data_IF_651928983750
#
_entry.id   IF_651928983750
#
_cell.length_a   1.000
_cell.length_b   1.000
_cell.length_c   1.000
_cell.angle_alpha   90.00
_cell.angle_beta   90.00
_cell.angle_gamma   90.00
#
_symmetry.space_group_name_H-M   'P 1'
#
loop_
_entity.id
_entity.type
_entity.pdbx_description
1 polymer ?
#
# COMPACT_ATOMS: atom_id res chain seq x y z
N UNK A 1 10.28 82.11 25.95
CA UNK A 1 10.86 80.83 25.97
C UNK A 1 10.47 79.33 26.26
N UNK A 2 9.77 78.46 25.69
CA UNK A 2 8.88 77.55 25.84
C UNK A 2 9.77 76.10 25.42
N UNK A 3 10.12 75.38 26.53
CA UNK A 3 10.95 74.13 26.20
C UNK A 3 9.90 73.16 26.16
N UNK A 4 10.49 72.46 25.03
CA UNK A 4 9.12 71.50 24.61
C UNK A 4 9.58 70.14 25.07
N UNK A 5 9.86 69.23 25.76
CA UNK A 5 10.03 68.18 26.34
C UNK A 5 9.61 66.74 25.08
N UNK A 6 10.63 66.52 24.23
CA UNK A 6 10.75 64.89 23.55
C UNK A 6 10.47 63.42 24.72
N UNK A 7 8.88 63.25 24.78
CA UNK A 7 9.60 61.97 24.93
C UNK A 7 9.28 60.54 24.05
N UNK A 8 10.77 59.82 24.10
CA UNK A 8 10.99 59.02 23.27
C UNK A 8 9.87 57.43 23.98
N UNK A 9 8.70 57.10 23.27
CA UNK A 9 8.05 55.79 23.48
C UNK A 9 8.77 54.87 22.81
N UNK A 10 9.56 53.81 23.32
CA UNK A 10 10.16 52.40 23.66
C UNK A 10 9.23 51.33 22.89
N UNK A 11 9.06 51.36 22.00
CA UNK A 11 7.83 50.56 21.66
C UNK A 11 8.58 48.60 21.79
N UNK A 12 8.45 48.06 23.04
CA UNK A 12 8.29 46.72 23.34
C UNK A 12 7.55 45.58 21.97
N UNK A 13 8.27 45.19 21.24
CA UNK A 13 8.04 44.14 20.55
C UNK A 13 7.89 42.99 20.95
N UNK A 14 6.53 42.60 21.16
CA UNK A 14 6.69 41.41 21.82
C UNK A 14 6.59 40.44 20.94
N UNK A 15 7.78 39.37 20.90
CA UNK A 15 8.13 38.47 20.07
C UNK A 15 7.24 37.22 20.56
N UNK A 16 5.88 37.34 19.74
CA UNK A 16 5.11 35.99 19.97
C UNK A 16 5.99 34.72 19.81
N UNK A 17 6.43 34.18 20.46
CA UNK A 17 6.83 32.83 20.73
C UNK A 17 5.78 32.00 19.73
N UNK A 18 5.85 31.51 18.62
CA UNK A 18 5.04 30.46 17.83
C UNK A 18 5.33 28.98 18.45
N UNK A 19 4.92 28.70 19.79
CA UNK A 19 5.06 27.62 20.94
C UNK A 19 4.27 26.17 19.06
N UNK A 20 5.16 25.78 18.73
CA UNK A 20 4.47 24.44 18.03
C UNK A 20 3.13 23.90 18.77
N UNK A 21 2.16 23.61 18.17
CA UNK A 21 0.78 23.18 18.72
C UNK A 21 1.66 21.81 18.60
N UNK A 22 1.65 20.90 19.67
CA UNK A 22 2.10 19.64 19.57
C UNK A 22 0.92 19.22 18.71
N UNK A 23 1.69 18.83 17.60
CA UNK A 23 1.02 17.52 17.12
C UNK A 23 -0.09 15.93 18.05
N UNK A 24 -1.18 16.58 17.65
CA UNK A 24 -1.88 15.85 18.70
C UNK A 24 -1.62 13.73 18.10
N UNK A 25 -1.31 13.40 19.23
CA UNK A 25 -0.74 11.90 19.32
C UNK A 25 -2.33 11.59 18.95
N UNK A 26 -2.50 10.64 17.56
CA UNK A 26 -3.48 9.62 16.83
C UNK A 26 -3.84 9.49 18.15
N UNK A 27 -5.01 8.92 18.53
CA UNK A 27 -5.84 7.86 19.33
C UNK A 27 -5.91 6.70 17.97
N UNK A 28 -5.40 5.57 18.04
CA UNK A 28 -5.31 4.24 17.47
C UNK A 28 -6.86 3.62 17.84
N UNK A 29 -7.15 3.75 18.95
CA UNK A 29 -8.12 2.50 19.48
C UNK A 29 -9.27 3.74 18.86
N UNK A 30 -9.55 4.81 18.51
CA UNK A 30 -10.67 5.45 17.98
C UNK A 30 -10.39 5.57 16.76
N UNK A 31 -9.15 5.16 16.45
CA UNK A 31 -9.32 5.27 14.63
C UNK A 31 -9.59 3.49 14.05
N UNK A 32 -8.96 2.95 14.87
CA UNK A 32 -9.79 1.66 14.53
C UNK A 32 -11.18 1.34 14.88
N UNK A 33 -11.85 1.56 15.73
CA UNK A 33 -13.08 1.95 16.11
C UNK A 33 -14.27 2.53 14.98
N UNK A 34 -13.38 3.61 14.05
CA UNK A 34 -14.07 4.08 13.18
C UNK A 34 -14.22 3.06 12.29
N UNK A 35 -12.73 2.19 11.81
CA UNK A 35 -12.72 1.22 10.75
C UNK A 35 -14.65 0.21 10.64
N UNK A 36 -14.15 -0.20 12.09
CA UNK A 36 -15.49 -1.29 12.36
C UNK A 36 -16.68 -0.61 12.25
N UNK A 37 -17.38 0.31 12.33
CA UNK A 37 -18.61 1.35 12.13
C UNK A 37 -18.38 1.01 10.65
N UNK A 38 -17.58 1.44 10.20
CA UNK A 38 -17.37 1.68 8.16
C UNK A 38 -17.90 -0.15 8.21
N UNK A 39 -16.85 -1.11 8.35
CA UNK A 39 -16.80 -1.99 7.49
C UNK A 39 -18.26 -2.80 8.18
N UNK A 40 -19.31 -2.41 9.01
CA UNK A 40 -20.75 -2.69 9.47
C UNK A 40 -21.43 -1.49 8.90
N UNK A 41 -21.02 -0.46 8.51
CA UNK A 41 -22.49 0.02 7.33
C UNK A 41 -22.06 -0.22 6.21
N UNK A 42 -20.78 -1.08 5.29
CA UNK A 42 -20.46 -1.46 4.14
C UNK A 42 -20.80 -2.82 4.40
N UNK A 43 -20.81 -3.67 5.05
CA UNK A 43 -21.73 -5.24 5.25
C UNK A 43 -23.25 -5.22 4.77
N UNK A 44 -23.75 -3.77 5.57
CA UNK A 44 -24.90 -3.69 5.58
C UNK A 44 -25.99 -3.75 4.31
N UNK A 45 -24.72 -2.62 3.36
CA UNK A 45 -25.27 -2.54 2.31
C UNK A 45 -24.85 -3.70 1.55
N UNK A 46 -24.17 -4.08 1.61
CA UNK A 46 -23.86 -5.61 0.53
C UNK A 46 -24.68 -6.94 0.70
N UNK A 47 -25.68 -6.83 1.87
CA UNK A 47 -26.44 -7.85 2.44
C UNK A 47 -28.03 -7.23 2.10
N UNK A 48 -28.06 -6.01 1.49
CA UNK A 48 -29.18 -5.18 1.54
C UNK A 48 -30.69 -5.72 0.58
N UNK A 49 -29.81 -6.77 -0.22
CA UNK A 49 -31.04 -7.49 -1.04
C UNK A 49 -31.34 -8.80 -0.95
N UNK A 50 -30.83 -9.14 0.66
CA UNK A 50 -30.59 -10.57 0.98
C UNK A 50 -29.58 -10.88 1.47
N UNK A 51 -29.43 -12.41 1.28
CA UNK A 51 -27.75 -12.89 1.69
C UNK A 51 -26.44 -12.20 0.22
N UNK A 52 -25.51 -12.03 0.90
CA UNK A 52 -24.40 -11.30 0.07
C UNK A 52 -23.46 -12.12 -0.65
N UNK A 53 -23.71 -12.18 -2.14
CA UNK A 53 -22.62 -12.98 -3.00
C UNK A 53 -21.72 -12.58 -2.68
N UNK A 54 -20.72 -13.80 -1.95
CA UNK A 54 -19.68 -13.30 -1.23
C UNK A 54 -17.96 -13.53 -2.79
N UNK A 55 -19.05 -13.31 -3.65
CA UNK A 55 -17.87 -13.45 -5.10
C UNK A 55 -17.81 -12.08 -5.29
N UNK A 56 -18.87 -10.90 -5.32
CA UNK A 56 -18.74 -9.84 -5.35
C UNK A 56 -17.82 -8.76 -4.56
N UNK A 57 -16.69 -8.42 -5.08
CA UNK A 57 -15.48 -7.51 -4.22
C UNK A 57 -15.54 -5.87 -4.20
N UNK A 58 -15.68 -5.43 -3.50
CA UNK A 58 -15.64 -3.96 -3.06
C UNK A 58 -14.50 -3.80 -3.74
N UNK A 59 -14.39 -2.73 -4.78
CA UNK A 59 -13.70 -2.03 -5.44
C UNK A 59 -13.32 -0.54 -5.13
N UNK A 60 -14.22 0.50 -5.59
CA UNK A 60 -14.15 1.88 -5.11
C UNK A 60 -15.47 2.14 -5.48
N UNK A 61 -15.64 3.38 -4.63
CA UNK A 61 -16.82 4.54 -4.74
C UNK A 61 -16.18 5.74 -5.32
N UNK A 62 -16.71 6.17 -6.39
CA UNK A 62 -16.63 7.27 -7.29
C UNK A 62 -16.89 8.32 -6.58
N UNK A 63 -16.77 9.25 -7.15
CA UNK A 63 -17.12 11.04 -6.42
C UNK A 63 -18.69 11.16 -6.64
N UNK A 64 -19.31 11.63 -5.43
CA UNK A 64 -20.96 11.30 -5.68
C UNK A 64 -21.87 10.24 -5.08
N UNK A 65 -20.80 9.16 -5.46
CA UNK A 65 -21.44 7.87 -4.75
C UNK A 65 -21.34 7.79 -2.99
N UNK A 66 -22.15 6.79 -2.79
CA UNK A 66 -22.14 6.39 -1.28
C UNK A 66 -21.93 4.87 -1.00
N UNK A 67 -21.75 4.28 -2.14
CA UNK A 67 -21.77 2.82 -1.66
C UNK A 67 -20.99 1.83 -3.12
N UNK A 68 -20.20 0.86 -2.31
CA UNK A 68 -19.02 0.35 -3.34
C UNK A 68 -19.66 -0.05 -4.78
N UNK A 69 -18.82 -0.07 -5.27
CA UNK A 69 -18.84 -0.66 -6.93
C UNK A 69 -17.74 -1.95 -6.46
N UNK A 70 -19.01 -2.77 -6.38
CA UNK A 70 -18.63 -3.85 -6.38
C UNK A 70 -17.87 -4.94 -7.55
N UNK A 71 -17.07 -5.46 -7.85
CA UNK A 71 -16.70 -6.51 -8.90
C UNK A 71 -16.41 -8.13 -8.69
N UNK A 72 -16.85 -8.65 -9.74
CA UNK A 72 -16.99 -10.25 -9.49
C UNK A 72 -15.84 -10.88 -9.74
N UNK A 73 -15.21 -11.51 -8.73
CA UNK A 73 -13.95 -12.09 -8.72
C UNK A 73 -13.89 -12.78 -9.96
N UNK A 74 -13.02 -12.27 -10.85
CA UNK A 74 -12.14 -12.87 -12.36
C UNK A 74 -10.74 -12.74 -12.23
N UNK A 75 -10.20 -13.41 -13.46
CA UNK A 75 -9.07 -13.72 -13.24
C UNK A 75 -8.05 -12.02 -13.63
N UNK A 76 -9.33 -11.37 -14.19
CA UNK A 76 -8.64 -9.69 -14.69
C UNK A 76 -8.86 -8.57 -13.48
N UNK A 77 -9.41 -9.37 -12.46
CA UNK A 77 -9.81 -8.44 -11.09
C UNK A 77 -9.08 -8.53 -9.86
N UNK A 78 -7.81 -7.31 -10.01
CA UNK A 78 -6.93 -7.89 -8.83
C UNK A 78 -6.88 -7.07 -7.57
N UNK A 79 -8.19 -6.40 -7.62
CA UNK A 79 -8.43 -5.97 -6.23
C UNK A 79 -9.46 -6.66 -4.95
N UNK A 80 -9.64 -8.27 -5.72
CA UNK A 80 -10.64 -8.94 -4.86
C UNK A 80 -10.24 -9.44 -3.76
N UNK A 81 -8.56 -9.60 -3.45
CA UNK A 81 -8.31 -9.71 -1.77
C UNK A 81 -8.24 -8.43 -1.10
N UNK A 82 -8.88 -7.88 -1.51
CA UNK A 82 -8.32 -6.62 -0.05
C UNK A 82 -9.69 -6.18 0.56
N UNK A 83 -10.94 -6.73 -0.11
CA UNK A 83 -11.65 -6.64 1.25
C UNK A 83 -11.67 -7.77 2.24
N UNK A 84 -11.65 -9.02 1.97
CA UNK A 84 -11.25 -9.88 2.92
C UNK A 84 -10.08 -9.76 3.96
N UNK A 85 -9.01 -9.07 3.42
CA UNK A 85 -8.16 -8.54 4.52
C UNK A 85 -8.37 -7.37 5.14
N UNK A 86 -9.21 -6.44 4.72
CA UNK A 86 -10.06 -5.65 5.69
C UNK A 86 -10.74 -6.30 6.90
N UNK A 87 -11.64 -7.27 6.38
CA UNK A 87 -12.41 -8.26 7.58
C UNK A 87 -11.33 -9.16 8.45
N UNK A 88 -10.36 -9.81 8.17
CA UNK A 88 -9.43 -10.07 8.59
C UNK A 88 -8.83 -9.18 9.78
N UNK A 89 -8.53 -8.28 9.19
CA UNK A 89 -7.53 -7.34 10.38
C UNK A 89 -8.70 -6.27 11.11
N UNK A 90 -10.05 -6.10 10.64
CA UNK A 90 -11.25 -5.99 11.83
C UNK A 90 -11.44 -7.16 13.05
N UNK A 91 -11.43 -8.24 12.39
CA UNK A 91 -11.74 -9.48 12.92
C UNK A 91 -10.64 -9.78 14.07
N UNK A 92 -8.81 -8.82 13.91
CA UNK A 92 -7.76 -8.90 14.82
C UNK A 92 -8.41 -7.92 15.84
N UNK A 93 -9.05 -6.42 15.11
CA UNK A 93 -8.83 -5.60 16.25
C UNK A 93 -10.15 -6.09 17.21
N UNK A 94 -11.21 -6.11 17.06
CA UNK A 94 -12.63 -6.42 17.59
C UNK A 94 -12.63 -8.48 18.30
N UNK A 95 -11.76 -9.13 17.92
CA UNK A 95 -11.64 -10.50 17.83
C UNK A 95 -13.63 -10.51 18.13
N UNK A 96 -14.69 -9.94 16.77
CA UNK A 96 -15.59 -10.46 16.48
C UNK A 96 -16.07 -11.53 16.16
N UNK A 97 -16.76 -12.87 16.27
CA UNK A 97 -16.83 -14.11 15.46
C UNK A 97 -17.41 -13.68 14.43
N UNK A 98 -18.57 -13.09 14.05
CA UNK A 98 -19.58 -13.07 12.84
C UNK A 98 -18.10 -12.35 12.16
N UNK A 99 -17.56 -11.24 12.17
CA UNK A 99 -16.59 -10.91 11.09
C UNK A 99 -15.74 -11.48 10.48
N UNK A 100 -14.99 -12.48 11.42
CA UNK A 100 -14.19 -13.42 11.22
C UNK A 100 -14.82 -14.81 9.69
N UNK A 101 -16.39 -15.12 10.15
CA UNK A 101 -17.10 -16.01 9.52
C UNK A 101 -17.65 -15.43 8.60
N UNK A 102 -17.41 -13.87 8.03
CA UNK A 102 -17.51 -12.99 6.54
C UNK A 102 -16.32 -13.08 6.25
N UNK A 103 -14.81 -12.95 7.10
CA UNK A 103 -13.99 -12.54 6.39
C UNK A 103 -13.65 -14.01 5.78
N UNK A 104 -13.95 -15.28 6.27
CA UNK A 104 -13.56 -16.42 5.77
C UNK A 104 -14.22 -16.88 4.60
N UNK A 105 -15.85 -16.21 4.49
CA UNK A 105 -16.50 -16.68 3.47
C UNK A 105 -16.46 -15.75 1.80
N UNK A 106 -15.87 -14.98 2.25
CA UNK A 106 -15.24 -13.83 1.08
C UNK A 106 -13.48 -14.32 0.64
N UNK A 107 -13.08 -14.56 1.55
CA UNK A 107 -11.42 -15.39 1.34
C UNK A 107 -11.86 -16.61 0.59
N UNK A 108 -12.66 -17.45 0.32
CA UNK A 108 -12.70 -18.76 -0.22
C UNK A 108 -13.13 -19.07 -1.34
N UNK A 109 -14.07 -17.34 -1.82
CA UNK A 109 -14.38 -17.16 -2.96
C UNK A 109 -13.26 -16.69 -3.75
N UNK A 110 -11.67 -16.89 -3.49
CA UNK A 110 -10.88 -16.52 -4.05
C UNK A 110 -9.75 -17.94 -4.03
N UNK A 111 -10.81 -18.96 -3.57
CA UNK A 111 -10.09 -19.90 -3.85
C UNK A 111 -9.10 -20.37 -5.40
N UNK A 112 -9.86 -19.57 -6.44
CA UNK A 112 -9.75 -20.05 -8.32
C UNK A 112 -8.27 -19.98 -8.12
N UNK A 113 -7.57 -18.80 -7.52
CA UNK A 113 -6.77 -18.44 -8.52
C UNK A 113 -5.71 -19.62 -7.88
N UNK A 114 -6.07 -20.07 -6.74
CA UNK A 114 -5.04 -21.46 -6.69
C UNK A 114 -4.97 -22.55 -7.98
N UNK A 115 -5.98 -22.82 -8.42
CA UNK A 115 -6.75 -23.74 -9.43
C UNK A 115 -6.53 -23.42 -11.00
N UNK A 116 -6.16 -22.22 -11.17
CA UNK A 116 -6.02 -21.79 -12.60
C UNK A 116 -4.46 -21.37 -12.93
N UNK A 117 -4.27 -21.06 -13.99
CA UNK A 117 -2.60 -20.48 -14.63
C UNK A 117 -2.64 -19.09 -14.01
N UNK A 118 -1.38 -18.30 -13.91
CA UNK A 118 -1.78 -16.81 -13.42
C UNK A 118 -1.87 -16.20 -14.92
N UNK A 119 -2.78 -15.66 -14.86
CA UNK A 119 -3.21 -14.71 -15.44
C UNK A 119 -2.16 -13.10 -15.68
N UNK A 120 -1.76 -12.96 -14.45
CA UNK A 120 -0.66 -11.40 -14.35
C UNK A 120 -0.32 -12.04 -12.60
N UNK A 121 0.18 -10.67 -12.57
CA UNK A 121 0.84 -10.73 -11.58
C UNK A 121 1.00 -10.60 -10.03
N UNK A 122 -0.92 -10.06 -9.91
CA UNK A 122 -1.65 -9.47 -9.08
C UNK A 122 -2.05 -10.65 -8.26
N UNK A 123 -1.63 -12.24 -8.15
CA UNK A 123 -1.93 -12.76 -7.24
C UNK A 123 -1.32 -12.91 -5.85
N UNK A 124 -0.20 -11.94 -5.36
CA UNK A 124 -0.57 -11.57 -3.80
C UNK A 124 -1.04 -10.74 -3.35
N UNK A 125 -1.73 -9.93 -4.44
CA UNK A 125 -3.01 -8.86 -3.86
C UNK A 125 -4.09 -9.71 -3.43
N UNK A 126 -4.19 -10.70 -4.65
CA UNK A 126 -5.57 -11.52 -4.30
C UNK A 126 -5.62 -12.20 -3.52
N UNK A 127 -4.26 -13.18 -3.27
CA UNK A 127 -4.38 -14.36 -2.37
C UNK A 127 -3.31 -13.86 -1.10
N UNK A 128 -2.59 -13.45 -1.11
CA UNK A 128 -1.59 -12.93 0.32
C UNK A 128 -2.83 -12.02 1.10
N UNK A 129 -2.93 -11.10 0.57
CA UNK A 129 -3.57 -9.95 1.29
C UNK A 129 -5.12 -10.63 2.02
N UNK A 130 -5.57 -11.73 1.50
CA UNK A 130 -6.84 -12.42 1.98
C UNK A 130 -6.75 -13.91 2.52
N UNK A 131 -5.70 -14.76 2.25
CA UNK A 131 -5.63 -16.16 2.64
C UNK A 131 -4.05 -15.64 3.53
N UNK A 132 -3.45 -15.00 3.44
CA UNK A 132 -2.27 -14.84 4.24
C UNK A 132 -2.76 -14.45 5.43
N UNK A 133 -3.46 -13.36 5.11
CA UNK A 133 -4.02 -12.69 6.80
C UNK A 133 -4.99 -13.63 7.92
N UNK A 134 -5.70 -14.20 6.79
CA UNK A 134 -6.89 -15.77 7.04
C UNK A 134 -5.93 -16.89 8.28
N UNK A 135 -4.67 -17.28 7.73
CA UNK A 135 -4.02 -18.02 7.69
C UNK A 135 -3.05 -17.48 8.94
N UNK A 136 -2.70 -16.54 8.99
CA UNK A 136 -1.84 -15.88 10.34
C UNK A 136 -2.76 -15.86 11.51
N UNK A 137 -4.15 -15.43 11.65
CA UNK A 137 -4.85 -15.58 12.86
C UNK A 137 -5.98 -16.58 12.86
N UNK A 138 -5.76 -17.79 12.14
CA UNK A 138 -6.50 -19.41 12.06
C UNK A 138 -5.72 -20.57 12.12
N UNK A 139 -4.02 -20.30 11.53
CA UNK A 139 -3.57 -21.57 11.25
C UNK A 139 -4.09 -22.56 10.69
N UNK A 140 -5.08 -22.04 9.67
CA UNK A 140 -5.76 -23.14 9.03
C UNK A 140 -5.19 -23.86 7.94
N UNK A 141 -4.68 -24.99 7.98
CA UNK A 141 -3.90 -25.62 6.63
C UNK A 141 -4.01 -25.52 5.45
N UNK A 142 -5.46 -25.70 5.08
CA UNK A 142 -5.88 -25.49 3.70
C UNK A 142 -5.72 -23.39 3.37
N UNK A 143 -5.78 -22.79 3.83
CA UNK A 143 -5.26 -21.81 3.56
C UNK A 143 -3.47 -21.52 3.11
N UNK A 144 -2.67 -22.47 3.73
CA UNK A 144 -1.56 -22.12 3.93
C UNK A 144 -1.11 -22.97 2.11
N UNK A 145 -1.76 -24.28 1.93
CA UNK A 145 -1.83 -24.95 0.40
C UNK A 145 -2.66 -23.82 -0.36
N UNK A 146 -3.62 -23.39 -0.35
CA UNK A 146 -3.72 -22.42 -1.53
C UNK A 146 -2.89 -21.39 -1.70
N UNK A 147 -2.46 -20.69 -0.60
CA UNK A 147 -1.03 -19.57 -1.05
C UNK A 147 0.01 -20.02 -1.42
N UNK A 148 0.36 -21.65 -1.31
CA UNK A 148 1.91 -22.15 -1.76
C UNK A 148 1.46 -22.40 -3.23
N UNK A 149 0.18 -23.20 -3.63
CA UNK A 149 -0.34 -23.38 -5.12
C UNK A 149 -0.41 -22.17 -5.54
N UNK A 150 -0.99 -20.95 -5.35
CA UNK A 150 -0.96 -19.58 -5.84
C UNK A 150 0.42 -18.91 -5.85
N UNK A 151 1.34 -19.33 -5.16
CA UNK A 151 2.82 -18.73 -5.20
C UNK A 151 3.57 -19.54 -6.05
N UNK A 152 3.59 -21.11 -6.57
CA UNK A 152 3.91 -21.75 -7.50
C UNK A 152 3.07 -21.26 -9.22
N UNK A 153 2.35 -20.78 -9.31
CA UNK A 153 1.72 -20.28 -9.91
C UNK A 153 1.79 -19.26 -10.21
N UNK A 154 1.99 -18.08 -9.89
CA UNK A 154 2.67 -16.91 -10.09
C UNK A 154 4.28 -17.15 -10.24
N UNK A 155 5.28 -17.99 -9.66
CA UNK A 155 6.67 -18.14 -10.50
C UNK A 155 6.63 -18.77 -12.08
N UNK A 156 6.09 -19.28 -12.07
CA UNK A 156 5.27 -19.58 -13.69
C UNK A 156 5.52 -18.36 -14.84
N UNK A 157 5.47 -17.00 -14.23
CA UNK A 157 5.39 -16.23 -14.73
C UNK A 157 7.42 -15.49 -14.92
N UNK A 158 7.89 -16.15 -14.10
CA UNK A 158 9.34 -15.77 -14.11
C UNK A 158 10.18 -16.12 -15.20
N UNK A 159 10.85 -15.43 -15.72
CA UNK A 159 11.98 -15.50 -16.79
C UNK A 159 13.34 -15.16 -16.33
N UNK A 160 14.08 -16.58 -16.49
CA UNK A 160 15.42 -16.91 -15.76
C UNK A 160 16.32 -16.17 -16.49
N UNK A 161 16.13 -15.52 -17.94
CA UNK A 161 17.30 -15.02 -18.58
C UNK A 161 17.12 -13.29 -18.43
N UNK A 162 15.80 -12.80 -17.90
CA UNK A 162 15.53 -11.23 -17.85
C UNK A 162 16.09 -11.34 -15.92
N UNK A 163 15.53 -11.99 -15.10
CA UNK A 163 15.47 -12.25 -14.01
C UNK A 163 14.50 -11.46 -13.05
N UNK A 164 13.52 -11.53 -13.70
CA UNK A 164 12.05 -10.26 -13.37
C UNK A 164 10.61 -12.05 -13.75
N UNK A 165 9.93 -11.73 -13.02
CA UNK A 165 8.50 -12.13 -13.17
C UNK A 165 7.82 -11.40 -14.09
N UNK A 166 7.08 -11.46 -15.10
CA UNK A 166 6.57 -10.98 -16.15
C UNK A 166 5.37 -10.27 -15.65
N UNK A 167 5.20 -9.01 -15.85
CA UNK A 167 3.50 -8.21 -15.47
C UNK A 167 2.77 -8.56 -15.73
N UNK A 168 2.15 -8.59 -16.57
CA UNK A 168 1.14 -7.95 -17.96
C UNK A 168 1.61 -9.25 -19.03
N UNK A 169 1.20 -10.44 -18.69
CA UNK A 169 1.64 -10.99 -20.30
C UNK A 169 0.36 -10.91 -20.86
N UNK A 170 -0.35 -9.91 -21.40
CA UNK A 170 -1.50 -9.90 -22.20
C UNK A 170 -0.57 -8.35 -23.10
N UNK A 171 0.03 -7.91 -22.11
CA UNK A 171 0.86 -6.14 -22.53
C UNK A 171 2.30 -6.36 -23.14
N UNK A 172 2.37 -7.63 -23.38
CA UNK A 172 3.59 -7.96 -24.43
C UNK A 172 3.79 -7.44 -25.55
N UNK A 173 3.22 -7.71 -26.29
CA UNK A 173 3.17 -6.55 -27.93
C UNK A 173 2.80 -4.76 -27.41
N UNK A 174 1.89 -4.43 -26.76
CA UNK A 174 1.98 -3.12 -26.08
C UNK A 174 3.04 -2.42 -25.68
N UNK A 175 3.93 -3.19 -25.01
CA UNK A 175 4.88 -2.57 -24.55
C UNK A 175 6.21 -2.91 -25.05
N UNK A 176 5.87 -4.12 -25.97
CA UNK A 176 7.50 -4.15 -26.69
C UNK A 176 8.69 -5.39 -26.32
N UNK A 177 7.62 -5.95 -25.25
CA UNK A 177 8.67 -6.90 -24.26
C UNK A 177 8.26 -7.48 -23.38
N UNK A 178 8.92 -8.28 -22.33
CA UNK A 178 8.33 -8.56 -21.14
C UNK A 178 8.35 -7.38 -20.15
N UNK A 179 7.49 -7.07 -19.75
CA UNK A 179 7.18 -6.20 -18.63
C UNK A 179 7.57 -6.11 -17.41
N UNK A 180 8.23 -5.44 -16.53
CA UNK A 180 7.72 -5.54 -14.98
C UNK A 180 7.73 -4.06 -14.63
N UNK A 181 6.60 -4.35 -13.70
CA UNK A 181 5.78 -2.71 -13.04
C UNK A 181 6.29 -3.00 -11.40
N UNK A 182 6.21 -1.93 -10.87
CA UNK A 182 6.64 -1.99 -9.28
C UNK A 182 5.83 -2.60 -8.56
N UNK A 183 4.63 -2.43 -8.82
CA UNK A 183 3.51 -3.01 -8.20
C UNK A 183 4.01 -4.32 -7.81
N UNK A 184 4.80 -5.05 -8.65
CA UNK A 184 5.23 -7.23 -8.46
C UNK A 184 6.10 -7.02 -7.20
N UNK A 185 6.79 -5.70 -6.71
CA UNK A 185 7.46 -6.18 -5.61
C UNK A 185 6.73 -6.37 -3.85
N UNK A 186 5.68 -6.12 -3.98
CA UNK A 186 4.31 -6.73 -3.25
C UNK A 186 4.17 -8.36 -3.59
N UNK A 187 4.32 -8.83 -4.32
CA UNK A 187 3.58 -10.21 -4.91
C UNK A 187 5.08 -10.85 -4.25
N UNK A 188 6.34 -10.56 -4.05
CA UNK A 188 7.39 -11.04 -3.77
C UNK A 188 7.08 -11.92 -2.01
N UNK A 189 6.60 -11.04 -0.98
CA UNK A 189 6.04 -11.32 -0.16
C UNK A 189 5.23 -12.98 0.20
N UNK A 190 4.37 -12.92 -0.73
CA UNK A 190 3.81 -14.04 -0.98
C UNK A 190 4.82 -15.60 -1.82
N UNK A 191 5.64 -15.16 -2.24
CA UNK A 191 6.62 -15.90 -2.49
C UNK A 191 7.71 -16.43 -1.74
N UNK A 192 8.11 -15.29 -0.81
CA UNK A 192 9.25 -15.72 0.24
C UNK A 192 8.37 -16.12 1.42
N UNK A 193 7.32 -16.17 1.74
CA UNK A 193 6.43 -17.02 2.61
C UNK A 193 6.13 -18.25 2.16
N UNK A 194 5.77 -18.53 1.24
CA UNK A 194 5.71 -20.00 0.81
C UNK A 194 7.04 -20.59 0.82
N UNK A 195 7.92 -20.01 0.73
CA UNK A 195 9.08 -21.10 0.54
C UNK A 195 9.45 -21.70 1.98
N UNK A 196 9.21 -20.70 3.02
CA UNK A 196 9.11 -20.74 4.05
C UNK A 196 8.26 -21.91 4.58
N UNK A 197 7.16 -22.20 4.30
CA UNK A 197 5.81 -22.39 4.92
C UNK A 197 5.41 -23.70 4.14
N UNK A 198 6.84 -24.29 3.37
CA UNK A 198 6.56 -25.51 3.00
C UNK A 198 6.55 -26.18 1.23
N UNK A 199 6.59 -24.39 1.20
CA UNK A 199 6.22 -24.52 -0.99
C UNK A 199 8.42 -24.50 -1.31
N UNK A 200 8.41 -25.04 -2.53
CA UNK A 200 9.85 -24.73 -2.94
C UNK A 200 10.36 -23.85 -2.47
N UNK A 201 11.48 -24.22 -2.17
CA UNK A 201 13.41 -23.01 -2.31
C UNK A 201 13.11 -21.87 -3.23
N UNK A 202 13.02 -22.55 -4.53
CA UNK A 202 12.87 -21.98 -5.94
C UNK A 202 12.04 -20.18 -5.68
N UNK A 203 11.11 -20.28 -4.95
CA UNK A 203 10.26 -19.35 -4.86
C UNK A 203 11.02 -17.84 -4.12
N UNK A 204 11.84 -18.29 -3.10
CA UNK A 204 12.40 -17.54 -2.83
C UNK A 204 13.66 -17.02 -3.35
N UNK A 205 14.28 -18.07 -4.26
CA UNK A 205 15.33 -17.33 -5.21
C UNK A 205 14.60 -16.24 -6.49
N UNK A 206 13.49 -16.65 -6.98
CA UNK A 206 12.77 -15.80 -7.56
C UNK A 206 12.30 -14.47 -7.74
N UNK A 207 12.11 -14.30 -6.09
CA UNK A 207 11.74 -13.04 -5.12
C UNK A 207 13.16 -12.16 -5.18
N UNK A 208 14.16 -13.09 -4.56
CA UNK A 208 15.54 -12.36 -4.55
C UNK A 208 16.01 -11.82 -5.80
N UNK A 209 16.02 -12.51 -7.02
CA UNK A 209 16.26 -12.44 -8.53
C UNK A 209 15.23 -11.25 -8.91
N UNK A 210 14.14 -11.34 -8.88
CA UNK A 210 13.26 -10.17 -9.36
C UNK A 210 13.66 -8.70 -8.38
N UNK A 211 13.79 -8.85 -6.81
CA UNK A 211 14.09 -7.57 -6.32
C UNK A 211 15.31 -6.68 -6.92
N UNK A 212 16.09 -8.05 -7.14
CA UNK A 212 17.59 -7.38 -7.70
C UNK A 212 17.75 -6.65 -8.96
N UNK A 213 17.01 -7.00 -9.62
CA UNK A 213 16.22 -6.81 -11.09
C UNK A 213 15.81 -5.95 -11.23
N UNK A 214 14.68 -5.63 -10.32
CA UNK A 214 14.10 -3.77 -10.12
C UNK A 214 14.98 -3.19 -9.47
N UNK A 215 16.07 -3.20 -8.41
CA UNK A 215 16.85 -2.47 -7.93
C UNK A 215 17.87 -1.60 -9.06
N UNK A 216 18.22 -2.58 -10.16
CA UNK A 216 18.90 -2.06 -11.13
C UNK A 216 18.75 -1.40 -12.12
N UNK A 217 17.42 -1.84 -12.45
CA UNK A 217 16.67 -1.21 -13.37
C UNK A 217 15.30 -0.05 -13.49
N UNK A 218 14.39 -0.33 -12.31
CA UNK A 218 13.47 0.41 -12.49
C UNK A 218 13.43 1.97 -11.32
N UNK A 219 15.04 2.76 -10.91
CA UNK A 219 15.20 3.25 -10.19
C UNK A 219 16.09 4.09 -10.91
N UNK A 220 15.69 5.55 -11.10
CA UNK A 220 16.67 7.03 -11.46
C UNK A 220 17.56 6.99 -10.46
N UNK A 221 18.91 7.41 -10.70
CA UNK A 221 20.00 7.97 -10.02
C UNK A 221 19.86 8.83 -8.54
N UNK A 222 19.00 9.64 -8.51
CA UNK A 222 17.99 10.03 -7.83
C UNK A 222 17.34 9.05 -6.70
N UNK A 223 16.79 7.99 -6.57
CA UNK A 223 15.81 6.70 -6.64
C UNK A 223 14.85 7.32 -6.22
N UNK A 224 14.23 7.97 -7.42
CA UNK A 224 12.84 8.15 -7.99
C UNK A 224 12.68 6.42 -8.95
N UNK A 225 11.57 6.15 -8.59
CA UNK A 225 10.89 5.19 -9.35
C UNK A 225 10.26 5.01 -10.88
N UNK A 226 11.01 4.36 -11.77
CA UNK A 226 10.00 3.85 -13.37
C UNK A 226 8.60 2.95 -12.48
N UNK A 227 7.83 3.56 -12.96
CA UNK A 227 6.54 2.46 -12.65
C UNK A 227 6.69 0.88 -13.94
N UNK A 228 7.42 1.27 -15.06
CA UNK A 228 6.93 0.10 -15.59
C UNK A 228 9.20 -0.17 -16.40
N UNK A 229 9.40 -1.33 -16.47
CA UNK A 229 10.56 -1.75 -17.19
C UNK A 229 10.13 -2.77 -18.12
N UNK A 230 11.13 -2.76 -19.11
CA UNK A 230 10.61 -3.90 -20.44
C UNK A 230 12.00 -4.08 -20.52
N UNK A 231 11.84 -5.50 -20.85
CA UNK A 231 13.01 -6.18 -21.04
C UNK A 231 13.29 -7.22 -22.41
N UNK A 232 14.27 -7.14 -23.21
CA UNK A 232 14.25 -8.18 -24.12
C UNK A 232 14.62 -9.71 -23.61
N UNK A 233 13.84 -10.79 -23.48
CA UNK A 233 13.74 -11.88 -23.55
C UNK A 233 14.86 -12.69 -24.22
N UNK A 234 15.67 -12.54 -25.14
CA UNK A 234 16.51 -13.35 -25.95
C UNK A 234 17.92 -12.60 -24.72
N UNK A 235 18.31 -11.21 -24.65
CA UNK A 235 19.49 -11.12 -24.08
C UNK A 235 19.44 -10.73 -22.62
N UNK A 236 18.15 -10.41 -22.01
CA UNK A 236 17.87 -9.97 -20.82
C UNK A 236 17.94 -8.65 -20.64
N UNK A 237 18.45 -7.99 -21.33
CA UNK A 237 18.54 -6.51 -21.33
C UNK A 237 17.58 -5.66 -21.09
N UNK A 238 17.00 -4.52 -20.07
CA UNK A 238 16.36 -3.57 -20.26
C UNK A 238 16.40 -2.48 -21.16
N UNK A 239 15.47 -2.81 -22.05
CA UNK A 239 15.15 -1.76 -23.37
C UNK A 239 14.17 -0.89 -23.51
N UNK A 240 13.48 -0.32 -22.36
CA UNK A 240 12.59 0.41 -22.20
C UNK A 240 11.83 0.95 -21.04
N UNK A 241 12.20 1.85 -20.16
CA UNK A 241 11.92 2.13 -19.01
C UNK A 241 10.39 3.39 -19.14
N UNK A 242 9.24 3.01 -18.55
CA UNK A 242 8.17 4.06 -18.69
C UNK A 242 7.30 4.20 -17.81
N UNK A 243 6.17 4.57 -18.12
CA UNK A 243 5.36 4.78 -16.91
C UNK A 243 3.81 3.96 -17.38
N UNK A 244 2.86 4.03 -16.73
CA UNK A 244 1.28 3.38 -17.23
C UNK A 244 0.08 4.35 -16.42
N UNK A 245 0.64 4.41 -15.03
CA UNK A 245 0.02 5.20 -14.15
C UNK A 245 0.13 6.38 -13.97
N UNK A 246 1.32 6.72 -13.80
CA UNK A 246 2.08 8.01 -13.57
C UNK A 246 1.56 9.17 -14.95
N UNK A 247 2.38 10.55 -14.31
CA UNK A 247 1.99 11.62 -15.37
C UNK A 247 2.56 11.56 -16.47
N UNK A 248 3.98 11.12 -16.62
CA UNK A 248 4.97 11.32 -17.53
C UNK A 248 6.11 9.52 -17.25
N UNK A 249 6.93 9.55 -18.18
CA UNK A 249 7.80 8.41 -18.56
C UNK A 249 9.02 9.12 -17.25
N UNK A 250 9.02 10.48 -17.16
CA UNK A 250 9.99 10.61 -15.97
C UNK A 250 9.53 11.14 -14.64
N UNK A 251 8.10 11.23 -14.86
CA UNK A 251 7.87 11.30 -13.18
C UNK A 251 7.90 10.47 -12.11
N UNK A 252 7.69 10.81 -11.08
CA UNK A 252 7.73 9.69 -9.90
C UNK A 252 6.35 9.56 -9.69
N UNK A 253 5.68 8.63 -9.87
CA UNK A 253 4.28 8.38 -9.37
C UNK A 253 4.25 8.11 -8.31
N UNK A 254 3.21 8.66 -7.46
CA UNK A 254 3.48 8.40 -5.64
C UNK A 254 3.30 6.88 -5.36
N UNK A 255 2.47 6.18 -6.11
CA UNK A 255 1.43 4.80 -5.28
C UNK A 255 2.85 3.77 -5.84
N UNK A 256 3.57 4.18 -6.99
CA UNK A 256 4.89 3.69 -7.44
C UNK A 256 6.15 3.63 -6.82
N UNK A 257 6.45 4.46 -6.05
CA UNK A 257 7.50 4.52 -5.58
C UNK A 257 6.75 4.15 -3.75
N UNK A 258 5.72 4.47 -3.46
CA UNK A 258 5.20 3.47 -1.88
C UNK A 258 6.26 1.97 -2.25
N UNK A 259 5.36 1.43 -3.40
CA UNK A 259 5.18 -0.03 -3.24
C UNK A 259 6.34 -0.21 -3.48
N UNK A 260 7.77 0.77 -4.10
CA UNK A 260 8.93 0.29 -4.06
C UNK A 260 9.32 0.11 -2.54
N UNK A 261 9.22 1.32 -1.71
CA UNK A 261 9.47 1.41 -0.26
C UNK A 261 8.61 0.43 0.13
N UNK A 262 7.12 -0.32 0.53
CA UNK A 262 6.94 -1.24 0.76
C UNK A 262 7.97 -2.43 0.67
N UNK A 263 7.91 -2.80 -0.76
CA UNK A 263 8.60 -4.01 -0.99
C UNK A 263 10.11 -4.37 -0.87
N UNK A 264 10.76 -3.30 -0.48
CA UNK A 264 11.97 -3.69 -0.25
C UNK A 264 12.15 -3.51 1.27
N UNK A 265 11.03 -2.91 1.99
CA UNK A 265 10.63 -3.33 3.52
C UNK A 265 10.62 -4.74 4.08
N UNK A 266 9.87 -5.62 2.95
CA UNK A 266 9.66 -6.53 2.96
C UNK A 266 10.85 -7.75 2.71
N UNK A 267 11.78 -7.30 1.82
CA UNK A 267 12.86 -8.09 0.75
C UNK A 267 13.68 -8.16 2.04
N UNK A 268 14.29 -6.92 3.02
CA UNK A 268 15.59 -6.76 3.64
C UNK A 268 14.30 -8.23 4.73
N UNK A 269 13.49 -7.77 4.99
CA UNK A 269 12.61 -9.08 6.45
C UNK A 269 12.87 -9.77 6.00
N UNK A 270 12.68 -10.27 5.07
CA UNK A 270 12.78 -11.82 4.64
C UNK A 270 14.05 -12.45 4.35
N UNK A 271 15.00 -11.14 3.79
CA UNK A 271 16.66 -11.78 3.21
C UNK A 271 17.72 -11.78 4.37
N UNK A 272 17.56 -10.44 4.95
CA UNK A 272 18.19 -9.52 6.18
C UNK A 272 19.40 -9.35 5.82
N UNK A 273 19.98 -9.29 4.23
CA UNK A 273 20.49 -8.17 3.56
C UNK A 273 20.58 -6.89 3.58
N UNK A 274 21.48 -6.62 3.56
CA UNK A 274 21.34 -5.08 4.67
C UNK A 274 21.32 -3.90 3.35
N UNK A 275 21.72 -4.36 1.87
CA UNK A 275 21.67 -3.94 0.78
C UNK A 275 20.05 -3.25 0.54
N UNK A 276 19.39 -4.32 0.63
CA UNK A 276 17.77 -3.15 0.86
C UNK A 276 17.46 -2.38 1.79
N UNK A 277 17.57 -2.96 3.05
CA UNK A 277 17.49 -1.98 4.07
C UNK A 277 18.18 -0.51 3.58
N UNK A 278 19.45 -0.44 3.01
CA UNK A 278 19.95 0.42 2.51
C UNK A 278 19.32 1.15 1.44
N UNK A 279 18.54 0.25 0.57
CA UNK A 279 18.14 1.15 -0.58
C UNK A 279 17.05 1.50 -0.14
N UNK A 280 15.77 0.78 0.86
CA UNK A 280 14.65 1.54 1.35
C UNK A 280 14.77 2.67 1.89
N UNK A 281 15.90 2.95 2.95
CA UNK A 281 16.23 4.02 3.02
C UNK A 281 16.37 5.47 2.26
N UNK A 282 17.31 5.39 1.16
CA UNK A 282 17.03 6.05 0.01
C UNK A 282 16.04 6.26 -0.29
N UNK A 283 14.75 5.34 -1.00
CA UNK A 283 13.57 5.86 -1.25
C UNK A 283 12.46 6.57 -0.54
N UNK A 284 12.93 6.20 1.10
CA UNK A 284 11.59 6.75 1.90
C UNK A 284 12.64 8.48 1.86
N UNK A 285 13.93 8.81 1.80
CA UNK A 285 14.37 10.18 2.38
C UNK A 285 13.27 10.47 0.86
N UNK A 286 13.92 10.08 -0.61
CA UNK A 286 13.23 10.98 -1.56
C UNK A 286 11.76 11.08 -1.24
N UNK A 287 10.88 10.36 -1.11
CA UNK A 287 9.24 10.09 -0.45
C UNK A 287 9.36 11.63 0.06
N UNK A 288 9.77 11.19 1.40
CA UNK A 288 9.36 12.10 2.03
C UNK A 288 9.32 13.51 2.20
N UNK A 289 10.87 13.75 1.49
CA UNK A 289 11.21 15.07 0.88
C UNK A 289 10.42 15.96 0.28
N UNK A 290 9.47 14.92 -0.45
CA UNK A 290 8.80 15.67 -1.61
C UNK A 290 7.42 15.37 -1.37
N UNK A 291 6.84 14.96 -0.41
CA UNK A 291 5.86 15.50 0.47
C UNK A 291 5.23 16.59 0.87
N UNK A 292 3.81 17.14 0.59
CA UNK A 292 3.16 17.88 1.35
C UNK A 292 3.30 18.19 2.13
N UNK A 293 2.74 19.44 3.50
CA UNK A 293 2.98 19.82 4.37
C UNK A 293 1.84 18.70 5.49
N UNK A 294 0.56 18.16 4.66
CA UNK A 294 -0.21 17.08 4.96
C UNK A 294 0.25 15.72 4.98
N UNK A 295 1.44 15.52 4.96
CA UNK A 295 2.16 14.33 4.38
C UNK A 295 1.26 13.11 3.74
N UNK A 296 -0.06 13.51 3.26
CA UNK A 296 -0.56 12.76 1.75
C UNK A 296 0.15 13.20 0.67
N UNK A 297 0.50 12.67 -0.28
CA UNK A 297 0.96 12.78 -1.58
C UNK A 297 0.00 13.44 -2.82
N UNK A 298 -0.08 13.83 -3.68
CA UNK A 298 -0.48 14.04 -4.68
C UNK A 298 -0.30 12.52 -5.79
N UNK A 299 -1.12 12.39 -6.88
CA UNK A 299 -1.22 11.17 -7.03
C UNK A 299 0.21 11.16 -8.01
N UNK A 300 0.65 12.02 -8.54
CA UNK A 300 2.10 11.81 -8.94
C UNK A 300 2.94 13.29 -8.73
N UNK A 301 4.10 13.07 -8.00
CA UNK A 301 4.89 14.30 -7.63
C UNK A 301 5.51 15.36 -8.59
N UNK A 302 5.36 14.67 -10.11
CA UNK A 302 5.38 15.96 -10.76
C UNK A 302 4.06 16.57 -11.59
N UNK A 303 2.70 16.17 -11.04
CA UNK A 303 1.85 16.24 -11.47
C UNK A 303 1.73 17.74 -11.67
N UNK A 304 1.16 17.87 -13.14
CA UNK A 304 1.14 19.94 -13.50
C UNK A 304 0.37 20.79 -12.49
N UNK A 305 -1.04 20.11 -12.24
CA UNK A 305 -1.55 21.11 -11.17
C UNK A 305 -1.36 20.95 -9.98
N UNK A 306 0.32 20.60 -9.28
CA UNK A 306 0.07 21.13 -8.07
C UNK A 306 0.40 22.29 -7.66
N UNK A 307 -0.11 22.94 -6.35
CA UNK A 307 -0.80 22.65 -5.62
C UNK A 307 -2.59 22.13 -5.61
N UNK A 308 -2.93 22.18 -6.65
CA UNK A 308 -4.59 21.94 -7.13
C UNK A 308 -4.52 20.24 -7.23
N UNK A 309 -3.43 19.15 -7.92
CA UNK A 309 -3.84 18.17 -8.36
C UNK A 309 -4.52 17.17 -7.15
N UNK A 310 -4.89 16.29 -7.69
CA UNK A 310 -5.71 15.10 -6.71
C UNK A 310 -4.90 14.20 -5.52
N UNK A 311 -5.09 13.70 -4.95
CA UNK A 311 -3.95 13.05 -3.51
C UNK A 311 -4.71 11.68 -4.08
N UNK A 312 -3.38 11.26 -3.36
CA UNK A 312 -3.46 9.52 -3.01
C UNK A 312 -3.14 8.85 -2.03
N UNK A 313 -4.08 9.07 -0.97
CA UNK A 313 -4.32 8.42 0.45
C UNK A 313 -3.93 6.98 -0.08
N UNK A 314 -4.49 6.29 -0.54
CA UNK A 314 -3.58 4.68 -0.72
C UNK A 314 -2.03 4.51 -0.58
N UNK A 315 -1.51 5.95 -1.52
CA UNK A 315 0.09 5.55 -1.36
C UNK A 315 0.68 6.04 0.17
N UNK A 316 0.01 7.38 0.69
CA UNK A 316 -0.19 7.32 2.00
C UNK A 316 0.37 6.15 3.01
N UNK A 317 -1.03 5.42 2.96
CA UNK A 317 -1.23 4.24 3.64
C UNK A 317 -0.40 3.38 3.48
N UNK A 318 0.43 2.99 2.12
CA UNK A 318 1.27 2.14 2.17
C UNK A 318 2.38 2.18 2.65
N UNK A 319 2.78 3.87 2.73
CA UNK A 319 4.34 4.15 3.06
C UNK A 319 3.97 3.64 4.35
N UNK A 320 2.66 4.18 5.30
CA UNK A 320 3.00 4.78 6.55
C UNK A 320 2.93 3.24 7.42
N UNK A 321 2.20 1.90 6.62
CA UNK A 321 2.39 0.90 6.75
C UNK A 321 4.11 0.40 7.04
N UNK A 322 4.74 0.39 5.62
CA UNK A 322 5.97 0.04 5.53
C UNK A 322 7.45 1.25 6.56
N UNK A 323 6.86 2.26 6.74
CA UNK A 323 7.53 2.98 8.12
C UNK A 323 7.31 2.11 9.28
N UNK A 324 6.30 2.06 9.65
CA UNK A 324 6.24 1.19 11.02
C UNK A 324 7.07 -0.02 11.18
N UNK A 325 6.68 -1.07 10.05
CA UNK A 325 7.72 -2.04 10.10
C UNK A 325 9.29 -1.47 10.06
N UNK A 326 9.31 -0.94 9.13
CA UNK A 326 11.21 -0.07 9.08
C UNK A 326 11.70 0.30 10.50
N UNK A 327 10.93 0.86 11.20
CA UNK A 327 11.01 1.49 12.42
C UNK A 327 11.82 0.48 13.58
N UNK A 328 11.22 -0.83 13.29
CA UNK A 328 11.39 -1.70 14.60
C UNK A 328 12.60 -2.46 14.00
N UNK A 329 13.19 -2.03 12.44
CA UNK A 329 14.81 -3.01 12.33
C UNK A 329 15.98 -2.43 12.65
N UNK A 330 15.70 -0.65 13.84
CA UNK A 330 16.98 -0.19 14.31
C UNK A 330 16.70 -0.22 16.08
N UNK A 331 17.96 -0.62 16.34
CA UNK A 331 18.45 -0.17 17.40
C UNK A 331 18.61 1.55 17.94
N UNK A 332 18.47 1.51 19.25
CA UNK A 332 19.14 2.66 19.80
C UNK A 332 17.96 4.13 19.01
N UNK A 333 17.09 3.64 18.86
CA UNK A 333 16.01 5.32 18.50
C UNK A 333 16.44 5.56 17.12
N UNK A 334 16.82 4.86 16.20
CA UNK A 334 17.34 5.08 15.18
C UNK A 334 16.36 5.40 14.13
N UNK A 335 14.71 4.48 14.26
CA UNK A 335 14.14 3.66 14.12
C UNK A 335 12.74 4.81 14.26
N UNK A 336 13.15 5.74 15.56
CA UNK A 336 12.35 7.36 15.84
C UNK A 336 11.40 7.63 14.79
N UNK A 337 12.33 8.27 13.75
CA UNK A 337 12.23 8.89 12.79
C UNK A 337 10.89 8.32 11.77
N UNK A 338 11.06 7.25 11.39
CA UNK A 338 10.10 6.62 10.66
C UNK A 338 8.84 6.33 11.04
N UNK A 339 8.71 5.91 12.35
CA UNK A 339 7.61 5.86 13.21
C UNK A 339 6.83 7.12 13.32
N UNK A 340 7.59 8.65 13.87
CA UNK A 340 7.18 9.26 13.59
C UNK A 340 6.14 10.09 11.81
N UNK A 341 7.24 9.74 11.10
CA UNK A 341 6.53 10.27 9.78
C UNK A 341 5.47 9.19 9.71
N UNK A 342 5.46 8.04 10.03
CA UNK A 342 4.10 7.25 9.76
C UNK A 342 3.24 7.72 10.71
N UNK A 343 3.14 8.64 12.01
CA UNK A 343 1.65 8.88 12.80
C UNK A 343 1.66 10.04 12.25
N UNK A 344 2.62 11.15 11.58
CA UNK A 344 2.50 12.57 10.75
C UNK A 344 1.43 11.87 9.59
N UNK A 345 1.29 11.14 8.72
CA UNK A 345 0.77 10.35 7.39
C UNK A 345 -0.65 9.73 8.05
N UNK A 346 -0.82 8.59 8.92
CA UNK A 346 -1.90 8.80 9.44
C UNK A 346 -2.80 9.48 10.12
N UNK A 347 -2.04 10.26 11.14
CA UNK A 347 -2.95 11.63 12.00
C UNK A 347 -3.77 12.37 10.37
N UNK A 348 -3.24 12.44 9.49
CA UNK A 348 -3.36 13.15 8.42
C UNK A 348 -4.91 12.27 8.43
N UNK A 349 -4.58 11.27 7.70
CA UNK A 349 -5.60 10.43 7.22
C UNK A 349 -6.64 10.26 7.63
N UNK A 350 -6.41 10.58 9.40
CA UNK A 350 -7.71 9.88 9.98
C UNK A 350 -8.06 11.70 10.69
N UNK A 351 -7.84 12.31 9.78
CA UNK A 351 -8.49 13.79 9.98
C UNK A 351 -9.73 13.92 9.61
N UNK A 352 -10.68 14.75 9.23
CA UNK A 352 -11.44 15.13 8.47
C UNK A 352 -12.10 15.25 7.26
N UNK A 353 -11.01 15.76 6.76
CA UNK A 353 -10.61 15.73 5.37
C UNK A 353 -10.45 14.41 4.80
N UNK A 354 -9.96 13.77 4.93
CA UNK A 354 -9.68 11.99 5.00
C UNK A 354 -10.24 11.01 5.13
N UNK A 355 -10.53 11.10 6.18
CA UNK A 355 -11.74 9.72 6.68
C UNK A 355 -13.10 10.23 5.82
N UNK A 356 -13.68 9.40 5.53
CA UNK A 356 -15.12 9.49 4.61
C UNK A 356 -16.50 9.66 5.49
N UNK A 357 -16.19 9.27 6.82
CA UNK A 357 -17.43 9.03 7.78
C UNK A 357 -18.82 9.18 7.52
N UNK A 358 -19.70 10.14 7.04
CA UNK A 358 -21.16 9.79 6.32
C UNK A 358 -21.02 9.97 5.20
N UNK A 359 -19.78 10.35 4.32
CA UNK A 359 -19.74 11.06 2.90
C UNK A 359 -19.84 9.77 1.80
N UNK A 360 -19.43 8.25 2.78
CA UNK A 360 -19.73 7.06 1.95
C UNK A 360 -19.23 6.32 3.06
N UNK A 361 -19.49 5.28 3.03
CA UNK A 361 -19.21 3.41 3.51
C UNK A 361 -17.32 2.81 3.38
N UNK A 362 -16.82 3.71 2.93
CA UNK A 362 -15.42 3.58 2.50
C UNK A 362 -14.66 4.17 4.13
N UNK A 363 -13.42 3.67 4.34
CA UNK A 363 -12.72 4.50 5.09
C UNK A 363 -12.22 5.70 4.96
N UNK A 364 -11.37 6.04 3.68
CA UNK A 364 -10.58 7.24 3.13
C UNK A 364 -11.26 7.58 1.99
N UNK A 365 -11.38 9.08 1.62
CA UNK A 365 -11.42 9.46 0.73
C UNK A 365 -9.99 9.85 0.34
N UNK A 366 -10.15 10.68 -1.66
CA UNK A 366 -8.80 11.33 -1.92
C UNK A 366 -7.95 10.21 -2.52
N UNK A 367 -8.10 9.20 -2.74
CA UNK A 367 -7.36 8.38 -3.61
C UNK A 367 -7.27 8.44 -5.19
N UNK A 368 -6.65 8.13 -6.07
CA UNK A 368 -5.92 8.05 -7.31
C UNK A 368 -5.73 7.20 -8.10
N UNK A 369 -6.76 5.74 -9.09
CA UNK A 369 -6.13 4.79 -8.90
C UNK A 369 -5.46 5.00 -10.44
N UNK A 370 -6.34 5.76 -11.62
CA UNK A 370 -5.67 5.20 -12.92
C UNK A 370 -5.96 6.89 -13.70
N UNK A 371 -5.23 8.15 -13.00
CA UNK A 371 -4.88 9.07 -13.60
C UNK A 371 -4.95 9.26 -15.79
N UNK A 372 -3.91 8.45 -16.49
CA UNK A 372 -4.04 8.33 -18.02
C UNK A 372 -5.40 7.96 -18.55
N UNK A 373 -5.76 6.76 -17.41
CA UNK A 373 -7.07 6.36 -17.82
C UNK A 373 -8.33 6.92 -17.23
N UNK A 374 -7.95 7.97 -16.76
CA UNK A 374 -9.38 8.99 -16.07
C UNK A 374 -10.06 7.92 -15.39
N UNK A 375 -10.01 6.85 -14.53
CA UNK A 375 -10.37 6.03 -14.10
C UNK A 375 -9.91 6.41 -12.42
N UNK A 376 -10.97 6.09 -11.21
CA UNK A 376 -11.03 6.11 -10.33
C UNK A 376 -10.01 7.81 -9.43
N UNK A 377 -10.51 8.83 -10.33
CA UNK A 377 -9.73 9.84 -10.17
C UNK A 377 -10.28 10.51 -8.51
N UNK A 378 -9.88 10.89 -7.45
CA UNK A 378 -10.38 11.38 -6.26
C UNK A 378 -11.61 10.90 -6.12
N UNK A 379 -10.88 9.33 -6.03
CA UNK A 379 -11.98 8.23 -5.45
C UNK A 379 -12.03 7.94 -4.10
N UNK A 380 -12.58 6.88 -3.24
CA UNK A 380 -12.38 5.90 -2.39
C UNK A 380 -11.71 4.56 -3.00
N UNK A 381 -11.03 4.00 -2.19
CA UNK A 381 -10.45 2.75 -3.35
C UNK A 381 -10.46 1.71 -2.09
N UNK A 382 -10.55 0.42 -2.48
CA UNK A 382 -10.12 -0.54 -1.27
C UNK A 382 -9.07 -0.68 -0.68
N UNK A 383 -7.79 -0.55 -1.77
CA UNK A 383 -6.95 -0.56 -1.08
C UNK A 383 -6.09 0.71 -0.44
N UNK A 384 -6.51 1.45 -0.30
CA UNK A 384 -6.59 2.39 0.57
C UNK A 384 -6.90 2.35 2.30
N UNK A 385 -7.84 1.45 1.85
CA UNK A 385 -9.00 1.06 3.67
C UNK A 385 -8.11 -0.07 3.78
N UNK A 386 -7.62 -1.22 3.15
CA UNK A 386 -6.73 -1.65 3.49
C UNK A 386 -5.61 -1.61 4.23
N UNK A 387 -4.86 -1.15 3.49
CA UNK A 387 -3.28 -0.48 4.34
C UNK A 387 -3.06 0.53 5.14
N UNK A 388 -4.35 1.55 5.18
CA UNK A 388 -5.02 2.17 6.67
C UNK A 388 -4.92 1.49 7.60
N UNK A 389 -5.91 0.09 8.00
CA UNK A 389 -6.33 -0.32 8.70
C UNK A 389 -5.18 -0.96 9.42
N UNK A 390 -4.06 -1.89 8.05
CA UNK A 390 -2.62 -2.52 8.37
C UNK A 390 -2.04 -1.77 9.20
N UNK A 391 -2.03 -0.30 8.39
CA UNK A 391 -0.91 0.60 8.78
C UNK A 391 -1.55 1.43 10.68
N UNK A 392 -2.32 1.01 11.06
CA UNK A 392 -3.09 1.76 12.84
C UNK A 392 -3.30 0.28 13.24
N UNK A 393 -2.90 -0.76 12.51
CA UNK A 393 -2.76 -2.20 13.47
C UNK A 393 -1.05 -2.38 14.29
N UNK A 394 -0.76 -2.36 12.79
CA UNK A 394 1.34 -1.81 13.10
C UNK A 394 1.83 -0.76 14.31
N UNK A 395 0.59 0.74 13.88
CA UNK A 395 1.17 1.44 14.93
C UNK A 395 0.68 1.45 16.15
N UNK A 396 -0.46 -0.16 16.32
CA UNK A 396 -1.05 0.04 17.60
C UNK A 396 0.05 -0.90 18.21
N UNK A 397 0.65 -2.03 17.92
CA UNK A 397 1.60 -3.37 18.04
C UNK A 397 3.08 -2.39 18.54
N UNK A 398 3.34 -1.51 17.18
CA UNK A 398 4.77 -0.61 17.95
C UNK A 398 4.74 0.12 19.01
N UNK A 399 3.53 0.63 19.52
CA UNK A 399 2.95 1.38 20.41
C UNK A 399 2.88 0.49 21.88
N UNK A 400 2.73 -0.66 21.85
CA UNK A 400 2.94 -1.75 22.82
C UNK A 400 4.29 -2.15 22.75
N UNK A 401 5.48 -1.85 21.88
CA UNK A 401 6.74 -2.56 21.90
C UNK A 401 6.97 -3.60 21.28
N UNK A 402 6.03 -3.75 20.62
CA UNK A 402 5.81 -5.04 19.76
C UNK A 402 6.54 -4.74 18.76
N UNK A 403 6.72 -5.90 17.53
CA UNK A 403 6.96 -5.48 16.26
C UNK A 403 5.99 -5.82 15.55
N UNK A 404 5.84 -4.53 14.67
CA UNK A 404 5.22 -4.12 13.86
C UNK A 404 4.42 -5.45 13.04
N UNK A 405 4.98 -5.99 12.23
CA UNK A 405 4.79 -7.76 11.58
C UNK A 405 5.00 -8.99 12.53
N UNK A 406 4.63 -10.03 12.87
CA UNK A 406 4.92 -10.77 13.37
C UNK A 406 5.88 -12.15 12.73
#
# INVERSE_FOLDING_TARGET
>A
MKIRNLLYGIGIMALSSCAGEKAENLDVDKALAYCDVQVHRALAELEKNGEADYSMQPRNILSGEKFWNCRKVAKEEWTGGFWPGILWFDYEATQNDTIRELAEKYTESLKLFSEIPAYDHDLGFLVFCSYGNGYRLTHNPTYRDVIIATADSLATLYNPKVGTILSWPRNIEMLGGHNTIMDNMINLEMLFWAARNGGDRRLFDVAVSHADKTMENQFRPDYTSYHVAVYDTLTGNCIKKCTHQGYADESMWARGQAWAIYGYTVVFRETGDPKYLEFAEKLVDVYLKNLPEDYVPYWDFNAPDIPNAPRDASAACVVASALLEMSGFYGNGQGEKYKEAAEKMLCSLSSDKYQSRDTNVAFLLHSTGHWPAKSEIDASIIYADYYYIEALLRLKRVNEGLRAVE
#
